data_IF_054662993462
#
_entry.id   IF_054662993462
#
_cell.length_a   1.000
_cell.length_b   1.000
_cell.length_c   1.000
_cell.angle_alpha   90.00
_cell.angle_beta   90.00
_cell.angle_gamma   90.00
#
_symmetry.space_group_name_H-M   'P 1'
#
loop_
_entity.id
_entity.type
_entity.pdbx_description
1 polymer ?
#
# COMPACT_ATOMS: atom_id res chain seq x y z
N UNK A 1 -7.06 21.65 -10.81
CA UNK A 1 -5.78 21.55 -9.74
C UNK A 1 -5.88 19.91 -8.97
N UNK A 2 -4.85 19.41 -9.22
CA UNK A 2 -4.03 18.28 -8.73
C UNK A 2 -3.50 18.57 -7.08
N UNK A 3 -4.21 18.59 -5.83
CA UNK A 3 -3.57 19.29 -4.70
C UNK A 3 -2.41 18.16 -4.44
N UNK A 4 -1.63 18.52 -4.57
CA UNK A 4 -0.41 17.89 -4.35
C UNK A 4 -0.13 17.48 -3.36
N UNK A 5 -0.89 18.28 -1.92
CA UNK A 5 -1.13 17.84 -0.53
C UNK A 5 -1.80 16.35 -0.08
N UNK A 6 -2.17 15.76 -1.25
CA UNK A 6 -2.75 14.66 -1.10
C UNK A 6 -2.17 12.85 -1.22
N UNK A 7 -1.24 13.13 -1.53
CA UNK A 7 -0.57 12.61 -1.50
C UNK A 7 0.29 12.06 -0.68
N UNK A 8 -0.19 10.91 0.19
CA UNK A 8 0.89 10.42 1.55
C UNK A 8 1.76 10.48 1.13
N UNK A 9 3.10 11.02 1.51
CA UNK A 9 4.30 11.19 1.46
C UNK A 9 4.46 9.58 1.22
N UNK A 10 4.77 9.06 0.54
CA UNK A 10 5.04 7.46 0.45
C UNK A 10 6.48 7.82 1.06
N UNK A 11 6.46 6.80 2.68
CA UNK A 11 7.48 6.78 3.22
C UNK A 11 8.29 5.61 2.56
N UNK A 12 9.55 6.14 2.67
CA UNK A 12 10.37 5.09 2.09
C UNK A 12 11.14 4.29 3.21
N UNK A 13 10.48 2.96 2.75
CA UNK A 13 11.14 1.98 3.67
C UNK A 13 12.18 1.42 3.44
N UNK A 14 13.46 1.39 3.84
CA UNK A 14 14.52 1.44 3.75
C UNK A 14 14.84 -0.69 3.13
N UNK A 15 15.36 -0.86 2.36
CA UNK A 15 15.09 -1.95 1.77
C UNK A 15 15.63 -3.65 2.00
N UNK A 16 16.80 -2.65 3.59
CA UNK A 16 16.81 -4.40 4.61
C UNK A 16 15.50 -4.46 5.36
N UNK A 17 15.05 -3.34 5.87
CA UNK A 17 13.82 -4.07 6.41
C UNK A 17 12.34 -4.45 5.46
N UNK A 18 12.48 -4.02 4.20
CA UNK A 18 11.43 -4.97 3.67
C UNK A 18 11.93 -6.14 3.85
N UNK A 19 13.33 -6.51 3.26
CA UNK A 19 13.89 -8.51 3.63
C UNK A 19 13.47 -9.13 4.67
N UNK A 20 13.49 -7.89 5.92
CA UNK A 20 13.04 -8.45 7.11
C UNK A 20 11.64 -9.18 7.35
N UNK A 21 10.63 -8.03 6.83
CA UNK A 21 9.54 -8.33 6.83
C UNK A 21 9.48 -9.33 5.90
N UNK A 22 9.93 -9.93 4.26
CA UNK A 22 9.72 -11.20 3.39
C UNK A 22 9.81 -12.06 4.58
N UNK A 23 11.83 -11.99 4.89
CA UNK A 23 11.74 -13.19 5.82
C UNK A 23 10.90 -14.27 6.60
N UNK A 24 9.88 -13.57 7.48
CA UNK A 24 9.51 -13.67 8.62
C UNK A 24 7.90 -14.07 7.80
N UNK A 25 7.94 -14.14 6.54
CA UNK A 25 6.37 -14.97 5.93
C UNK A 25 6.19 -16.52 5.84
N UNK A 26 5.47 -17.04 6.66
CA UNK A 26 5.15 -18.61 6.22
C UNK A 26 4.71 -18.63 4.93
N UNK A 27 4.95 -19.53 4.09
CA UNK A 27 4.49 -20.20 2.71
C UNK A 27 3.16 -20.26 3.07
N UNK A 28 2.44 -20.05 3.52
CA UNK A 28 0.71 -20.03 3.23
C UNK A 28 0.71 -18.32 3.07
N UNK A 29 1.24 -17.26 3.70
CA UNK A 29 1.18 -15.91 3.86
C UNK A 29 1.58 -15.77 2.36
N UNK A 30 2.86 -16.15 1.94
CA UNK A 30 3.64 -15.86 0.78
C UNK A 30 2.25 -16.29 -0.27
N UNK A 31 1.68 -17.57 -0.82
CA UNK A 31 0.49 -18.18 -1.31
C UNK A 31 -0.27 -17.19 -1.31
N UNK A 32 -0.77 -16.58 -0.04
CA UNK A 32 -2.32 -15.71 0.09
C UNK A 32 -1.33 -14.81 -0.73
N UNK A 33 0.03 -13.90 -0.53
CA UNK A 33 0.13 -12.53 -1.28
C UNK A 33 0.26 -12.83 -2.83
N UNK A 34 0.57 -13.23 -3.13
CA UNK A 34 0.79 -14.25 -4.43
C UNK A 34 -0.70 -13.98 -5.43
N UNK A 35 -1.69 -14.92 -4.79
CA UNK A 35 -2.94 -14.95 -5.20
C UNK A 35 -3.74 -13.53 -5.33
N UNK A 36 -3.47 -12.79 -4.16
CA UNK A 36 -3.51 -11.28 -4.03
C UNK A 36 -3.02 -10.53 -5.10
N UNK A 37 -1.51 -10.52 -5.57
CA UNK A 37 -0.86 -9.83 -6.59
C UNK A 37 -1.71 -9.85 -7.98
N UNK A 38 -2.25 -11.58 -8.08
CA UNK A 38 -2.69 -11.86 -9.48
C UNK A 38 -3.97 -11.50 -9.84
N UNK A 39 -4.64 -11.09 -8.70
CA UNK A 39 -5.60 -10.82 -8.49
C UNK A 39 -6.03 -8.93 -8.46
N UNK A 40 -4.94 -8.73 -8.35
CA UNK A 40 -4.78 -7.41 -8.21
C UNK A 40 -5.71 -6.91 -6.58
N UNK A 41 -5.83 -7.70 -5.74
CA UNK A 41 -6.44 -7.35 -4.35
C UNK A 41 -5.13 -6.74 -3.52
N UNK A 42 -5.18 -5.12 -3.16
CA UNK A 42 -4.52 -5.03 -2.20
C UNK A 42 -4.66 -5.61 -0.67
N UNK A 43 -3.38 -5.61 0.06
CA UNK A 43 -2.69 -6.67 1.43
C UNK A 43 -2.63 -5.39 2.84
N UNK A 44 -3.79 -5.44 3.32
CA UNK A 44 -3.64 -4.57 4.48
C UNK A 44 -3.13 -4.91 5.58
N UNK A 45 -2.70 -6.23 5.47
CA UNK A 45 -1.85 -6.87 6.53
C UNK A 45 -0.22 -6.17 6.20
N UNK A 46 0.09 -6.22 4.97
CA UNK A 46 1.48 -5.86 4.64
C UNK A 46 2.06 -4.43 4.55
N UNK A 47 0.25 -3.74 4.71
CA UNK A 47 0.35 -2.54 4.25
C UNK A 47 0.43 -2.25 6.34
N UNK A 48 0.07 -2.49 7.00
CA UNK A 48 0.51 -3.08 8.50
C UNK A 48 1.86 -2.82 8.97
N UNK A 49 2.76 -4.11 7.92
CA UNK A 49 4.11 -4.77 8.31
C UNK A 49 4.82 -3.59 7.83
N UNK A 50 4.47 -2.84 7.27
CA UNK A 50 5.50 -1.53 6.63
C UNK A 50 5.08 -0.13 7.85
N UNK A 51 4.10 -0.04 8.45
CA UNK A 51 3.84 1.04 8.36
C UNK A 51 4.31 0.69 9.90
N UNK A 52 4.63 -0.27 10.80
CA UNK A 52 5.26 -0.37 12.33
C UNK A 52 6.84 -0.75 11.61
N UNK A 53 7.07 -1.13 10.67
CA UNK A 53 8.82 -1.05 9.40
C UNK A 53 9.22 0.18 9.66
N UNK A 54 8.68 1.15 9.13
CA UNK A 54 8.85 2.62 9.02
C UNK A 54 7.41 3.76 9.49
N UNK A 55 7.39 3.52 10.82
CA UNK A 55 6.62 4.68 11.32
C UNK A 55 6.81 6.34 10.65
N UNK A 56 5.73 7.24 10.29
CA UNK A 56 6.38 8.36 9.88
C UNK A 56 6.61 9.25 11.05
N UNK A 57 7.31 10.09 11.11
CA UNK A 57 7.75 11.23 11.78
C UNK A 57 6.84 11.88 12.66
N UNK A 58 5.33 11.92 12.04
CA UNK A 58 4.28 12.43 12.67
C UNK A 58 3.61 11.53 12.92
N UNK A 59 3.18 11.97 14.60
CA UNK A 59 2.68 10.65 15.41
C UNK A 59 1.43 10.42 14.45
N UNK A 60 1.27 9.85 13.16
CA UNK A 60 0.00 9.59 12.80
C UNK A 60 -0.05 8.22 12.43
N UNK A 61 -1.29 8.16 13.42
CA UNK A 61 -2.38 6.80 13.50
C UNK A 61 -2.06 5.95 12.01
N UNK A 62 -2.05 4.48 11.83
CA UNK A 62 -2.04 4.16 10.42
C UNK A 62 -3.84 3.95 10.12
N UNK A 63 -4.02 3.95 8.63
CA UNK A 63 -5.57 4.08 8.14
C UNK A 63 -6.01 3.08 8.34
N UNK A 64 -7.41 3.39 8.86
CA UNK A 64 -8.13 2.06 9.02
C UNK A 64 -8.20 1.19 7.89
N UNK A 65 -8.61 -0.12 7.65
CA UNK A 65 -9.00 -0.95 6.48
C UNK A 65 -9.82 -0.33 5.92
N UNK A 66 -10.55 -0.05 5.39
CA UNK A 66 -11.87 0.27 4.98
C UNK A 66 -11.20 1.55 4.08
N UNK A 67 -10.72 2.37 4.95
CA UNK A 67 -10.15 3.74 3.79
C UNK A 67 -8.74 2.98 3.03
N UNK A 68 -7.79 2.31 3.85
CA UNK A 68 -6.92 1.63 2.95
C UNK A 68 -7.70 0.64 1.34
N UNK A 69 -8.48 0.18 1.58
CA UNK A 69 -9.60 -0.27 0.55
C UNK A 69 -10.08 1.06 -0.22
N UNK A 70 -10.49 1.62 -0.35
CA UNK A 70 -11.27 3.07 -0.70
C UNK A 70 -10.28 3.74 -1.29
N UNK A 71 -9.20 3.77 -0.60
CA UNK A 71 -7.69 4.40 -1.50
C UNK A 71 -7.15 3.71 -2.26
N UNK A 72 -7.22 2.63 -2.31
CA UNK A 72 -6.61 1.55 -3.49
C UNK A 72 -7.65 1.61 -4.72
N UNK A 73 -9.19 1.67 -4.60
CA UNK A 73 -10.08 1.56 -5.57
C UNK A 73 -9.80 2.99 -6.10
N UNK A 74 -9.77 4.00 -5.62
CA UNK A 74 -9.91 5.53 -6.26
C UNK A 74 -8.07 5.41 -6.84
N UNK A 75 -7.37 4.98 -6.45
CA UNK A 75 -6.04 5.30 -7.47
C UNK A 75 -6.18 4.17 -8.70
N UNK A 76 -6.70 3.05 -8.56
CA UNK A 76 -6.99 2.04 -9.81
C UNK A 76 -8.31 3.04 -10.69
N UNK A 77 -9.12 3.41 -10.49
CA UNK A 77 -10.52 3.54 -11.02
C UNK A 77 -11.20 4.93 -10.57
N UNK A 78 -10.74 5.60 -10.00
CA UNK A 78 -11.19 7.21 -9.58
C UNK A 78 -10.30 8.17 -10.59
N UNK A 79 -9.10 8.13 -11.04
CA UNK A 79 -8.70 8.72 -12.14
C UNK A 79 -9.69 8.54 -13.81
N UNK A 80 -10.51 8.97 -13.35
CA UNK A 80 -11.18 9.22 -14.96
C UNK A 80 -10.83 10.15 -15.83
N UNK A 81 -9.29 10.33 -16.10
CA UNK A 81 -8.79 11.12 -16.68
C UNK A 81 -8.46 10.07 -18.03
N UNK A 82 -9.23 9.67 -18.56
CA UNK A 82 -9.18 8.68 -19.68
C UNK A 82 -7.81 9.47 -20.70
N UNK A 83 -6.83 8.94 -20.94
CA UNK A 83 -5.30 8.90 -22.02
C UNK A 83 -6.17 9.11 -22.49
N UNK A 84 -7.39 10.06 -23.44
CA UNK A 84 -7.81 10.05 -24.62
C UNK A 84 -6.41 9.42 -25.49
N UNK A 85 -6.22 8.98 -26.43
CA UNK A 85 -5.52 9.02 -27.73
C UNK A 85 -6.70 9.43 -28.37
N UNK A 86 -5.95 11.20 -28.68
CA UNK A 86 -6.39 11.41 -29.65
C UNK A 86 -4.94 11.51 -30.85
#
# INVERSE_FOLDING_TARGET
MWNDEACPKQSYVPPEKVKEISANHSLMRRIRSTFRMIFGIPDYELYLDYWHAAPPKDEQTPMSEKEFFRQAIEQRYGNGKRTRCC
#
